data_IF_002416165963
#
_entry.id   IF_002416165963
#
_cell.length_a   1.000
_cell.length_b   1.000
_cell.length_c   1.000
_cell.angle_alpha   90.00
_cell.angle_beta   90.00
_cell.angle_gamma   90.00
#
_symmetry.space_group_name_H-M   'P 1'
#
loop_
_entity.id
_entity.type
_entity.pdbx_description
1 polymer ?
#
# COMPACT_ATOMS: atom_id res chain seq x y z
N UNK A 1 -44.11 -1.96 13.01
CA UNK A 1 -44.67 -0.59 13.67
C UNK A 1 -44.54 -2.17 14.95
N UNK A 2 -43.70 -1.38 16.26
CA UNK A 2 -43.32 -2.26 17.55
C UNK A 2 -43.01 -1.40 18.30
N UNK A 3 -43.25 -0.82 19.31
CA UNK A 3 -42.86 0.17 20.26
C UNK A 3 -41.55 -0.27 21.14
N UNK A 4 -40.40 0.04 21.11
CA UNK A 4 -39.63 0.11 22.33
C UNK A 4 -39.43 1.18 23.11
N UNK A 5 -40.05 1.49 23.81
CA UNK A 5 -40.40 2.27 25.00
C UNK A 5 -40.89 2.31 26.74
N UNK A 6 -40.74 1.38 27.68
CA UNK A 6 -41.05 1.80 28.44
C UNK A 6 -40.19 0.40 29.44
N UNK A 7 -38.89 0.70 30.00
CA UNK A 7 -37.92 -0.04 30.88
C UNK A 7 -37.31 1.29 31.47
N UNK A 8 -37.13 2.50 31.22
CA UNK A 8 -36.01 3.04 32.38
C UNK A 8 -37.16 3.85 33.58
N UNK A 9 -37.02 3.69 34.25
CA UNK A 9 -37.88 4.38 35.61
C UNK A 9 -38.15 3.16 36.91
N UNK A 10 -37.33 3.09 37.73
CA UNK A 10 -37.23 2.72 39.07
C UNK A 10 -36.31 2.19 39.46
N UNK A 11 -34.87 2.75 39.69
CA UNK A 11 -33.82 2.58 40.16
C UNK A 11 -33.62 3.54 41.53
N UNK A 12 -34.32 3.98 42.32
CA UNK A 12 -33.87 5.80 42.85
C UNK A 12 -34.57 5.19 44.24
N UNK A 13 -33.92 5.13 45.23
CA UNK A 13 -33.88 4.83 47.07
C UNK A 13 -33.86 3.61 47.69
N UNK A 14 -33.04 3.29 47.68
CA UNK A 14 -32.40 2.37 49.04
C UNK A 14 -30.88 2.92 49.36
N UNK A 15 -31.45 4.02 50.13
CA UNK A 15 -30.12 3.80 51.47
C UNK A 15 -29.87 2.65 52.12
N UNK A 16 -29.07 1.93 52.24
CA UNK A 16 -29.05 0.39 53.25
C UNK A 16 -27.54 -0.13 52.93
N UNK A 17 -26.50 0.66 53.92
CA UNK A 17 -25.42 -0.46 53.52
C UNK A 17 -24.87 -1.84 53.28
N UNK A 18 -25.08 -2.11 52.06
CA UNK A 18 -24.60 -3.80 51.52
C UNK A 18 -23.26 -3.63 51.65
N UNK A 19 -23.00 -5.05 52.61
CA UNK A 19 -22.09 -5.46 53.66
C UNK A 19 -21.23 -6.51 51.80
N UNK A 20 -20.06 -5.90 51.23
CA UNK A 20 -19.52 -6.62 50.09
C UNK A 20 -18.90 -8.16 50.06
N UNK A 21 -18.84 -8.55 51.29
CA UNK A 21 -18.21 -9.61 51.56
C UNK A 21 -18.58 -10.79 51.24
N UNK A 22 -19.95 -11.14 51.13
CA UNK A 22 -20.93 -12.04 50.70
C UNK A 22 -21.17 -12.63 49.23
N UNK A 23 -20.87 -12.27 48.49
CA UNK A 23 -21.73 -12.35 46.83
C UNK A 23 -20.58 -12.23 45.93
N UNK A 24 -19.08 -12.87 46.48
CA UNK A 24 -18.35 -13.35 45.67
C UNK A 24 -18.09 -14.71 45.53
N UNK A 25 -18.98 -15.62 45.93
CA UNK A 25 -19.09 -16.90 46.30
C UNK A 25 -19.51 -17.76 45.03
N UNK A 26 -21.07 -16.96 44.39
CA UNK A 26 -21.76 -17.98 43.33
C UNK A 26 -21.52 -17.31 42.19
N UNK A 27 -20.52 -16.47 41.51
CA UNK A 27 -20.48 -16.41 40.16
C UNK A 27 -19.34 -17.57 39.34
N UNK A 28 -19.09 -18.76 40.07
CA UNK A 28 -18.21 -19.16 39.21
C UNK A 28 -18.88 -20.57 38.08
N UNK A 29 -20.08 -20.25 37.54
CA UNK A 29 -20.71 -21.57 36.60
C UNK A 29 -21.68 -20.94 35.69
N UNK A 30 -21.19 -19.79 35.06
CA UNK A 30 -22.48 -19.43 34.34
C UNK A 30 -21.40 -18.73 33.29
N UNK A 31 -20.01 -18.61 33.01
CA UNK A 31 -19.35 -17.40 32.44
C UNK A 31 -18.45 -18.80 32.22
N UNK A 32 -18.24 -19.70 31.05
CA UNK A 32 -17.45 -21.10 31.11
C UNK A 32 -17.61 -21.20 29.39
N UNK A 33 -18.26 -20.03 28.96
CA UNK A 33 -18.52 -20.56 27.74
C UNK A 33 -17.40 -20.07 27.31
N UNK A 34 -16.14 -20.94 26.88
CA UNK A 34 -14.72 -20.39 26.29
C UNK A 34 -15.20 -20.00 24.66
N UNK A 35 -15.38 -19.13 24.05
CA UNK A 35 -15.87 -19.27 22.51
C UNK A 35 -14.40 -19.92 22.15
N UNK A 36 -14.49 -21.19 21.10
CA UNK A 36 -13.72 -21.63 20.72
C UNK A 36 -12.62 -20.33 19.83
N UNK A 37 -11.59 -20.82 20.31
CA UNK A 37 -10.78 -19.29 19.27
C UNK A 37 -10.28 -19.78 18.22
N UNK A 38 -10.93 -21.41 17.79
CA UNK A 38 -10.17 -21.72 16.44
C UNK A 38 -10.92 -21.31 15.17
N UNK A 39 -12.12 -20.78 15.35
CA UNK A 39 -12.89 -20.02 13.72
C UNK A 39 -13.11 -18.58 13.75
N UNK A 40 -12.12 -18.07 14.50
CA UNK A 40 -11.85 -16.38 14.84
C UNK A 40 -10.60 -16.22 13.77
N UNK A 41 -10.24 -17.45 12.88
CA UNK A 41 -9.37 -16.92 11.58
C UNK A 41 -9.95 -15.51 11.50
N UNK A 42 -9.76 -14.13 12.06
CA UNK A 42 -9.99 -12.77 11.58
C UNK A 42 -9.65 -13.55 10.02
N UNK A 43 -10.94 -13.11 9.02
CA UNK A 43 -10.53 -13.37 7.74
C UNK A 43 -9.99 -11.92 7.58
N UNK A 44 -8.92 -11.94 7.59
CA UNK A 44 -8.01 -10.46 7.53
C UNK A 44 -8.21 -10.49 5.41
N UNK A 45 -9.71 -10.05 5.46
CA UNK A 45 -9.73 -10.12 3.74
C UNK A 45 -9.01 -8.93 3.54
N UNK A 46 -7.61 -8.67 3.48
CA UNK A 46 -6.76 -8.29 2.80
C UNK A 46 -7.01 -8.57 1.34
N UNK A 47 -8.18 -7.62 0.80
CA UNK A 47 -8.11 -7.89 -0.55
C UNK A 47 -6.94 -7.77 -1.79
N UNK A 48 -6.14 -8.69 -1.73
CA UNK A 48 -5.07 -8.92 -2.65
C UNK A 48 -5.30 -8.60 -3.73
N UNK A 49 -5.81 -7.24 -4.04
CA UNK A 49 -6.18 -6.66 -5.39
C UNK A 49 -4.54 -6.38 -5.97
N UNK A 50 -4.51 -6.55 -6.98
CA UNK A 50 -3.11 -5.82 -7.50
C UNK A 50 -2.84 -4.29 -7.13
N UNK A 51 -2.09 -4.28 -6.38
CA UNK A 51 -2.28 -3.39 -5.05
C UNK A 51 -0.63 -2.87 -4.89
N UNK A 52 -0.43 -1.46 -5.57
CA UNK A 52 1.29 -0.88 -5.35
C UNK A 52 1.18 -0.39 -3.76
N UNK A 53 2.52 -0.99 -3.34
CA UNK A 53 2.66 -0.93 -1.86
C UNK A 53 2.61 0.70 -1.82
N UNK A 54 1.99 1.80 -0.62
CA UNK A 54 2.73 2.72 -0.35
C UNK A 54 3.65 3.52 -0.16
N UNK A 55 4.81 2.08 0.03
CA UNK A 55 6.29 2.73 -0.27
C UNK A 55 6.66 3.20 -2.12
N UNK A 56 5.50 2.36 -2.60
CA UNK A 56 5.46 2.43 -4.39
C UNK A 56 5.09 4.11 -4.68
N UNK A 57 3.92 4.48 -3.88
CA UNK A 57 3.24 5.18 -3.97
C UNK A 57 3.89 6.85 -3.82
N UNK A 58 4.70 6.37 -2.70
CA UNK A 58 6.03 7.28 -2.43
C UNK A 58 6.92 7.76 -3.10
N UNK A 59 7.02 6.54 -3.77
CA UNK A 59 8.37 6.67 -4.32
C UNK A 59 7.85 7.53 -6.07
N UNK A 60 6.88 7.78 -6.25
CA UNK A 60 6.46 7.74 -7.35
C UNK A 60 6.15 9.28 -7.61
N UNK A 61 5.67 9.74 -5.89
CA UNK A 61 5.78 10.89 -5.44
C UNK A 61 7.23 11.83 -5.80
N UNK A 62 7.69 11.00 -5.02
CA UNK A 62 9.47 12.07 -4.86
C UNK A 62 10.24 11.61 -6.44
N UNK A 63 9.79 11.13 -6.99
CA UNK A 63 10.41 10.52 -8.80
C UNK A 63 9.68 12.18 -9.29
N UNK A 64 8.32 12.01 -9.38
CA UNK A 64 7.67 13.09 -9.66
C UNK A 64 8.09 14.77 -9.26
N UNK A 65 8.07 14.45 -8.02
CA UNK A 65 8.56 16.09 -7.67
C UNK A 65 10.13 16.36 -7.52
N UNK A 66 10.94 15.34 -8.40
CA UNK A 66 12.39 15.52 -8.25
C UNK A 66 12.20 16.11 -10.00
N UNK A 67 11.27 15.81 -10.88
CA UNK A 67 10.71 16.09 -12.19
C UNK A 67 10.62 17.08 -12.70
N UNK A 68 9.57 17.95 -11.72
CA UNK A 68 8.91 18.94 -11.60
C UNK A 68 10.11 20.34 -10.73
N UNK A 69 10.74 20.04 -10.05
CA UNK A 69 11.36 20.95 -9.12
C UNK A 69 13.39 21.07 -9.14
N UNK A 70 13.42 19.59 -10.32
CA UNK A 70 14.87 19.53 -10.29
C UNK A 70 15.45 20.44 -11.18
N UNK A 71 15.03 21.18 -12.02
CA UNK A 71 15.02 22.14 -12.79
C UNK A 71 15.90 23.28 -11.98
N UNK A 72 15.84 23.07 -10.82
CA UNK A 72 16.46 24.37 -9.56
C UNK A 72 17.69 23.77 -8.70
N UNK A 73 17.88 22.79 -9.16
CA UNK A 73 18.62 21.65 -8.31
C UNK A 73 18.36 20.71 -7.57
N UNK A 74 18.92 19.71 -6.24
CA UNK A 74 18.64 19.12 -5.51
C UNK A 74 17.63 18.96 -4.52
N UNK A 75 16.33 18.54 -4.06
CA UNK A 75 15.28 18.44 -2.77
C UNK A 75 16.01 17.44 -2.17
N UNK A 76 15.93 17.75 -0.53
CA UNK A 76 16.30 17.28 0.56
C UNK A 76 15.25 16.22 0.98
N UNK A 77 15.51 14.79 1.33
CA UNK A 77 13.67 14.13 1.77
C UNK A 77 13.31 15.04 3.02
N UNK A 78 14.30 15.54 3.69
CA UNK A 78 13.07 16.46 4.73
C UNK A 78 12.16 17.37 3.89
N UNK A 79 12.50 18.40 2.81
CA UNK A 79 11.98 19.05 1.66
C UNK A 79 10.70 17.85 1.10
N UNK A 80 10.63 17.10 0.75
CA UNK A 80 9.71 15.97 0.00
C UNK A 80 8.63 15.74 1.13
N UNK A 81 9.80 14.97 2.35
CA UNK A 81 8.53 13.99 3.31
C UNK A 81 7.45 15.88 4.16
N UNK A 82 7.73 16.58 4.35
CA UNK A 82 7.34 18.13 4.97
C UNK A 82 6.07 18.22 3.33
N UNK A 83 6.15 18.61 2.45
CA UNK A 83 5.67 19.11 1.36
C UNK A 83 3.96 18.17 0.98
N UNK A 84 4.43 17.39 1.25
CA UNK A 84 4.01 15.87 0.92
C UNK A 84 3.18 14.98 2.99
N UNK A 85 3.51 15.58 3.53
CA UNK A 85 3.23 15.17 4.69
C UNK A 85 3.19 13.34 5.33
N UNK A 86 4.57 13.12 4.87
CA UNK A 86 5.19 11.56 4.85
C UNK A 86 6.27 12.55 5.64
N UNK A 87 6.17 10.99 6.44
CA UNK A 87 7.21 10.29 7.90
C UNK A 87 8.40 10.77 6.67
N UNK A 88 9.93 11.59 7.54
CA UNK A 88 10.87 11.95 6.61
C UNK A 88 12.01 10.55 6.80
N UNK A 89 11.81 9.30 7.97
CA UNK A 89 12.32 8.56 7.70
C UNK A 89 11.75 7.24 6.42
N UNK A 90 10.77 7.24 6.54
CA UNK A 90 10.36 6.61 5.40
C UNK A 90 10.33 7.07 3.71
N UNK A 91 10.37 8.57 3.41
CA UNK A 91 10.61 9.32 2.83
C UNK A 91 12.12 9.02 2.48
N UNK A 92 13.27 8.64 3.68
CA UNK A 92 15.09 9.05 3.09
C UNK A 92 14.70 7.34 3.13
N UNK A 93 13.99 6.53 2.85
CA UNK A 93 14.21 5.24 2.92
C UNK A 93 14.10 4.65 1.23
N UNK A 94 12.96 5.26 1.14
CA UNK A 94 12.39 5.42 -0.09
C UNK A 94 13.53 6.30 -1.51
N UNK A 95 14.14 6.94 -0.80
CA UNK A 95 15.10 7.66 -2.18
C UNK A 95 15.98 6.60 -1.86
N UNK A 96 16.68 6.32 -0.42
CA UNK A 96 17.63 5.20 -0.61
C UNK A 96 17.37 4.11 -1.80
N UNK A 97 16.32 3.89 -2.04
CA UNK A 97 16.12 2.99 -2.75
C UNK A 97 16.03 2.67 -4.16
N UNK A 98 15.61 3.78 -4.31
CA UNK A 98 15.80 4.69 -5.80
C UNK A 98 17.20 4.82 -6.29
N UNK A 99 17.87 5.82 -5.10
CA UNK A 99 19.50 6.32 -5.63
C UNK A 99 20.23 4.53 -5.57
N UNK A 100 20.18 3.65 -4.68
CA UNK A 100 20.32 2.45 -4.84
C UNK A 100 20.11 1.01 -6.63
N UNK A 101 18.77 1.74 -7.01
CA UNK A 101 18.84 1.16 -8.46
C UNK A 101 18.92 2.46 -9.81
N UNK A 102 19.52 2.97 -9.25
CA UNK A 102 19.85 4.09 -10.06
C UNK A 102 18.97 4.98 -11.16
N UNK A 103 18.18 5.54 -10.42
CA UNK A 103 16.49 6.53 -10.51
C UNK A 103 17.10 7.35 -10.06
N UNK A 104 17.68 7.80 -9.07
CA UNK A 104 18.10 9.30 -8.53
C UNK A 104 19.34 9.36 -7.83
N UNK A 105 20.39 10.41 -7.83
CA UNK A 105 21.50 10.23 -7.18
C UNK A 105 21.05 11.48 -6.04
N UNK A 106 22.14 11.05 -5.38
CA UNK A 106 22.25 11.81 -3.60
C UNK A 106 23.83 13.18 -4.00
N UNK A 107 23.27 14.09 -4.02
CA UNK A 107 24.23 14.82 -3.95
C UNK A 107 24.58 15.54 -2.35
N UNK A 108 25.88 15.72 -2.05
CA UNK A 108 25.97 16.19 -0.17
C UNK A 108 26.59 17.33 -0.80
N UNK A 109 26.42 18.21 0.43
CA UNK A 109 27.18 19.87 0.60
C UNK A 109 25.76 20.21 1.52
N UNK A 110 26.14 21.73 1.49
CA UNK A 110 25.46 22.27 2.46
C UNK A 110 23.54 22.19 1.61
N UNK A 111 23.77 22.38 0.63
CA UNK A 111 22.51 22.34 -0.52
C UNK A 111 22.29 21.13 -0.82
N UNK A 112 22.93 19.89 -0.13
CA UNK A 112 22.33 18.44 -0.36
C UNK A 112 21.33 18.24 -0.93
N UNK A 113 21.15 16.66 -1.57
CA UNK A 113 20.07 16.52 -1.36
C UNK A 113 19.69 15.16 -2.99
N UNK A 114 18.56 14.84 -3.19
CA UNK A 114 18.27 13.80 -4.54
C UNK A 114 18.11 14.29 -5.19
N UNK A 115 18.21 14.30 -6.88
CA UNK A 115 17.82 14.42 -7.92
C UNK A 115 17.81 13.67 -9.07
N UNK A 116 17.21 13.31 -10.16
CA UNK A 116 16.96 12.06 -11.16
C UNK A 116 18.67 12.12 -11.40
N UNK A 117 18.28 10.25 -12.44
CA UNK A 117 19.59 10.04 -12.62
C UNK A 117 19.65 9.98 -13.58
N UNK A 118 18.65 10.63 -14.63
CA UNK A 118 18.13 10.30 -16.22
C UNK A 118 17.23 10.83 -16.36
N UNK A 119 17.15 11.55 -17.31
CA UNK A 119 16.01 12.29 -17.56
C UNK A 119 14.30 11.68 -17.62
N UNK A 120 13.51 12.37 -17.01
CA UNK A 120 12.43 11.92 -16.66
C UNK A 120 11.89 10.92 -17.64
N UNK A 121 11.67 11.67 -19.47
CA UNK A 121 11.47 10.56 -20.29
C UNK A 121 11.95 9.22 -20.70
N UNK A 122 13.33 8.86 -19.61
CA UNK A 122 13.76 8.11 -19.75
C UNK A 122 13.64 7.03 -18.12
N UNK A 123 12.85 7.69 -17.71
CA UNK A 123 12.50 6.86 -16.38
C UNK A 123 10.71 6.46 -16.40
N UNK A 124 10.70 4.98 -16.64
CA UNK A 124 9.03 4.93 -16.75
C UNK A 124 8.50 4.72 -15.41
N UNK A 125 7.35 4.52 -15.15
CA UNK A 125 6.10 3.89 -14.23
C UNK A 125 6.87 2.70 -13.57
N UNK A 126 6.88 1.17 -14.16
CA UNK A 126 8.06 0.08 -14.11
C UNK A 126 8.45 0.12 -13.69
N UNK A 127 9.78 0.82 -14.18
CA UNK A 127 11.23 1.59 -13.01
C UNK A 127 10.95 1.69 -11.93
N UNK A 128 9.77 2.43 -11.43
CA UNK A 128 10.10 3.03 -10.45
C UNK A 128 9.13 2.12 -9.39
N UNK A 129 8.53 1.09 -9.59
CA UNK A 129 7.83 0.17 -9.44
C UNK A 129 8.16 -1.26 -9.38
N UNK A 130 9.07 -1.23 -9.92
CA UNK A 130 10.30 -2.77 -9.82
C UNK A 130 11.49 -2.15 -8.85
N UNK A 131 11.73 -0.81 -9.18
CA UNK A 131 12.59 -0.39 -7.72
C UNK A 131 12.48 -0.67 -6.53
N UNK A 132 11.14 -0.17 -6.10
CA UNK A 132 11.05 -0.28 -4.60
C UNK A 132 10.09 -1.82 -4.08
N UNK A 133 8.82 -2.21 -5.43
CA UNK A 133 8.37 -3.55 -5.02
C UNK A 133 9.25 -4.86 -5.46
N UNK A 134 9.91 -4.90 -6.60
CA UNK A 134 10.92 -5.38 -6.87
C UNK A 134 9.88 -6.03 -8.67
N UNK A 135 10.08 -7.12 -8.84
CA UNK A 135 9.15 -7.88 -10.30
C UNK A 135 7.46 -7.29 -10.26
N UNK A 136 6.87 -6.55 -11.24
CA UNK A 136 5.72 -7.02 -11.47
C UNK A 136 4.47 -8.17 -11.84
N UNK A 137 4.51 -8.78 -10.33
CA UNK A 137 3.73 -10.06 -10.88
C UNK A 137 2.69 -10.60 -10.63
N UNK A 138 1.35 -10.83 -11.62
CA UNK A 138 0.25 -10.99 -11.29
C UNK A 138 -0.25 -12.35 -10.49
N UNK A 139 0.42 -13.35 -10.93
CA UNK A 139 0.62 -14.10 -10.27
C UNK A 139 1.80 -15.49 -10.36
N UNK A 140 2.19 -16.11 -9.44
CA UNK A 140 3.28 -17.04 -8.99
C UNK A 140 4.16 -17.25 -10.14
N UNK A 141 3.27 -18.12 -10.99
CA UNK A 141 3.51 -19.05 -11.45
C UNK A 141 3.94 -18.57 -13.18
N UNK A 142 3.98 -17.43 -13.30
CA UNK A 142 4.25 -16.46 -14.40
C UNK A 142 6.08 -16.45 -14.47
N UNK A 143 6.77 -16.61 -13.05
CA UNK A 143 8.10 -16.64 -12.99
C UNK A 143 8.50 -17.99 -13.34
N UNK A 144 9.56 -17.99 -13.73
CA UNK A 144 10.47 -19.46 -14.05
C UNK A 144 10.72 -20.14 -12.40
N UNK A 145 10.39 -19.74 -11.35
CA UNK A 145 10.86 -20.60 -10.00
C UNK A 145 9.43 -20.73 -9.36
N UNK A 146 8.08 -20.04 -9.84
CA UNK A 146 6.68 -20.21 -9.77
C UNK A 146 6.80 -22.00 -9.39
N UNK A 147 6.75 -22.61 -8.89
CA UNK A 147 6.39 -24.44 -8.49
C UNK A 147 4.79 -24.53 -8.19
N UNK A 148 4.23 -24.90 -9.42
CA UNK A 148 2.79 -24.74 -8.77
C UNK A 148 2.61 -26.17 -9.60
N UNK A 149 1.80 -27.27 -8.41
CA UNK A 149 1.58 -28.20 -8.84
C UNK A 149 0.35 -28.71 -9.42
N UNK A 150 -0.09 -27.63 -10.07
CA UNK A 150 -1.16 -27.40 -11.99
C UNK A 150 -0.73 -27.40 -12.90
N UNK A 151 0.84 -26.93 -12.78
CA UNK A 151 1.48 -26.69 -13.97
C UNK A 151 1.38 -27.83 -15.62
N UNK A 152 1.71 -28.51 -15.27
CA UNK A 152 1.15 -29.85 -15.85
C UNK A 152 -0.17 -30.00 -16.95
N UNK A 153 -0.96 -29.59 -16.22
CA UNK A 153 -2.58 -29.23 -16.66
C UNK A 153 -3.03 -27.72 -16.45
N UNK A 154 -2.58 -26.92 -16.26
CA UNK A 154 -2.67 -25.33 -16.34
C UNK A 154 -3.08 -24.97 -17.81
N UNK A 155 -4.18 -25.04 -17.71
CA UNK A 155 -4.87 -24.06 -18.79
C UNK A 155 -4.65 -22.52 -18.87
N UNK A 156 -4.89 -21.80 -17.73
CA UNK A 156 -4.73 -20.50 -17.89
C UNK A 156 -2.85 -19.81 -17.50
N UNK A 157 -2.14 -20.64 -17.51
CA UNK A 157 -0.92 -20.46 -17.61
C UNK A 157 -0.41 -19.38 -18.20
N UNK A 158 -0.79 -19.98 -19.69
CA UNK A 158 -0.27 -18.54 -21.25
C UNK A 158 -1.33 -17.57 -20.70
N UNK A 159 -2.35 -17.76 -20.54
CA UNK A 159 -3.16 -16.35 -20.72
C UNK A 159 -3.18 -15.36 -20.07
N UNK A 160 -2.46 -15.84 -18.63
CA UNK A 160 -2.36 -15.14 -17.31
C UNK A 160 -0.46 -14.34 -17.90
N UNK A 161 0.18 -15.30 -18.58
CA UNK A 161 1.69 -14.58 -18.63
C UNK A 161 1.18 -13.32 -19.88
N UNK A 162 0.51 -13.44 -20.93
CA UNK A 162 -0.02 -12.44 -22.08
C UNK A 162 -0.28 -11.45 -20.92
N UNK A 163 -1.55 -11.37 -19.81
CA UNK A 163 -1.82 -10.39 -19.32
C UNK A 163 -0.92 -9.64 -18.83
N UNK A 164 -0.12 -10.56 -17.84
CA UNK A 164 1.05 -10.03 -17.22
C UNK A 164 1.80 -9.02 -18.14
N UNK A 165 2.34 -9.65 -19.61
CA UNK A 165 2.75 -8.67 -20.36
C UNK A 165 2.34 -7.07 -20.87
N UNK A 166 0.80 -7.63 -20.96
CA UNK A 166 0.03 -6.10 -21.31
C UNK A 166 0.58 -4.93 -20.02
N UNK A 167 0.42 -5.57 -18.83
CA UNK A 167 0.42 -4.82 -18.00
C UNK A 167 1.87 -4.67 -17.85
N UNK A 168 3.09 -4.64 -17.97
CA UNK A 168 4.23 -4.44 -17.77
C UNK A 168 4.67 -3.31 -18.98
N UNK A 169 3.76 -3.53 -20.47
CA UNK A 169 3.51 -2.82 -22.01
C UNK A 169 3.16 -1.58 -21.36
N UNK A 170 2.14 -1.39 -20.43
CA UNK A 170 1.35 -0.20 -20.03
C UNK A 170 2.25 0.90 -18.88
N UNK A 171 2.70 0.06 -17.93
CA UNK A 171 3.59 0.43 -17.07
C UNK A 171 4.68 1.26 -17.38
N UNK A 172 5.45 0.22 -18.62
CA UNK A 172 6.79 0.93 -19.18
C UNK A 172 6.35 1.87 -20.51
N UNK A 173 5.31 1.99 -20.57
CA UNK A 173 4.97 3.31 -21.82
C UNK A 173 4.20 4.66 -20.92
N UNK A 174 4.20 4.77 -19.56
CA UNK A 174 4.04 5.64 -18.89
C UNK A 174 5.07 6.40 -18.13
N UNK A 175 5.95 7.29 -18.65
CA UNK A 175 6.85 7.81 -18.55
C UNK A 175 6.83 9.02 -16.87
N UNK A 176 7.78 9.35 -16.71
CA UNK A 176 7.58 10.18 -15.05
C UNK A 176 7.23 11.96 -15.59
N UNK A 177 8.09 12.20 -17.15
CA UNK A 177 7.77 13.19 -17.93
C UNK A 177 6.42 13.59 -18.00
N UNK A 178 5.54 12.60 -18.41
CA UNK A 178 4.33 12.17 -18.64
C UNK A 178 3.29 12.39 -17.26
N UNK A 179 3.74 11.78 -16.39
CA UNK A 179 2.95 11.98 -14.69
C UNK A 179 3.46 13.40 -13.97
N UNK A 180 4.36 14.02 -14.55
CA UNK A 180 4.51 15.03 -13.74
C UNK A 180 4.33 16.52 -15.13
N UNK A 181 3.59 16.44 -16.09
CA UNK A 181 2.89 17.40 -17.19
C UNK A 181 1.50 17.63 -16.30
N UNK A 182 0.61 18.11 -17.02
CA UNK A 182 -0.96 18.86 -16.82
C UNK A 182 -1.22 17.80 -16.83
N UNK A 183 -2.66 17.19 -16.28
CA UNK A 183 -3.09 15.90 -16.56
C UNK A 183 -3.83 15.87 -17.82
N UNK A 184 -3.19 15.36 -19.02
CA UNK A 184 -3.80 15.47 -20.22
C UNK A 184 -4.77 14.28 -20.25
N UNK A 185 -6.26 14.68 -20.45
CA UNK A 185 -7.21 13.54 -20.70
C UNK A 185 -6.83 12.72 -20.74
N UNK A 186 -5.87 11.67 -20.77
CA UNK A 186 -5.21 10.23 -21.54
C UNK A 186 -6.77 9.56 -21.70
N UNK A 187 -6.99 9.55 -23.14
CA UNK A 187 -8.05 8.92 -23.62
C UNK A 187 -8.19 7.47 -23.68
N UNK A 188 -8.85 6.91 -22.58
CA UNK A 188 -8.47 5.20 -22.28
C UNK A 188 -8.44 4.57 -23.40
N UNK A 189 -7.31 4.01 -23.54
CA UNK A 189 -7.05 2.66 -25.00
C UNK A 189 -8.31 1.79 -24.84
N UNK A 190 -8.74 2.60 -26.07
CA UNK A 190 -9.47 1.29 -26.75
C UNK A 190 -9.22 0.13 -26.90
N UNK A 191 -9.78 -0.38 -25.91
CA UNK A 191 -9.44 -2.30 -26.20
C UNK A 191 -9.91 -2.73 -27.67
N UNK A 192 -9.42 -2.89 -28.66
CA UNK A 192 -9.85 -3.43 -29.93
C UNK A 192 -10.12 -4.96 -29.61
N UNK A 193 -11.65 -5.16 -29.45
CA UNK A 193 -11.90 -6.41 -29.48
C UNK A 193 -11.65 -7.11 -30.66
#
# INVERSE_FOLDING_TARGET
MVPWCAALGLIARAKGKLNISLTFALIPAILQIRPNQSHIALVRSEEEMLKLSKKTDYALIAVRHLATHGANGSSSASDIAELYEISMPLMAKVLQKLAKNGLVTARHGSNGGYQLARDPDQITALDVISAVDGPVLITSCVTNHGACDQTPRCTIREPMRRVNESILQVLNAVTISQMSGEPQHTTLVELRT
#
